data_IF_454510529802
#
_entry.id   IF_454510529802
#
_cell.length_a   1.000
_cell.length_b   1.000
_cell.length_c   1.000
_cell.angle_alpha   90.00
_cell.angle_beta   90.00
_cell.angle_gamma   90.00
#
_symmetry.space_group_name_H-M   'P 1'
#
loop_
_entity.id
_entity.type
_entity.pdbx_description
1 polymer ?
#
# COMPACT_ATOMS: atom_id res chain seq x y z
N UNK A 1 -16.29 -2.63 12.32
CA UNK A 1 -15.18 -1.91 11.20
C UNK A 1 -14.03 -2.65 11.41
N UNK A 2 -13.36 -2.66 10.76
CA UNK A 2 -12.10 -2.84 10.97
C UNK A 2 -11.54 -1.80 11.17
N UNK A 3 -10.43 -2.08 12.13
CA UNK A 3 -9.13 -0.65 12.60
C UNK A 3 -7.87 -0.53 11.72
N UNK A 4 -7.52 0.32 11.88
CA UNK A 4 -6.60 0.63 11.30
C UNK A 4 -5.03 -0.12 11.36
N UNK A 5 -5.25 -0.64 12.50
CA UNK A 5 -4.05 -1.45 12.24
C UNK A 5 -4.07 -3.10 12.29
N UNK A 6 -5.54 -3.43 12.18
CA UNK A 6 -5.98 -4.68 11.90
C UNK A 6 -5.77 -4.63 10.33
N UNK A 7 -6.24 -3.13 9.49
CA UNK A 7 -6.25 -3.31 8.19
C UNK A 7 -4.43 -3.32 7.97
N UNK A 8 -3.84 -2.41 8.54
CA UNK A 8 -2.82 -2.75 7.94
C UNK A 8 -1.76 -4.09 8.22
N UNK A 9 -2.22 -4.73 9.16
CA UNK A 9 -1.59 -5.96 9.68
C UNK A 9 -1.86 -7.12 8.30
N UNK A 10 -3.42 -6.86 7.66
CA UNK A 10 -3.54 -7.90 6.87
C UNK A 10 -3.27 -7.57 6.17
N UNK A 11 -2.89 -6.46 5.23
CA UNK A 11 -2.16 -5.58 3.89
C UNK A 11 -0.81 -6.34 4.00
N UNK A 12 -0.10 -6.22 5.52
CA UNK A 12 1.22 -7.05 5.37
C UNK A 12 1.73 -7.93 5.03
N UNK A 13 0.93 -8.80 5.90
CA UNK A 13 1.13 -10.16 5.76
C UNK A 13 0.26 -10.46 4.22
N UNK A 14 -0.39 -9.44 3.29
CA UNK A 14 -0.55 -9.99 2.08
C UNK A 14 0.54 -10.11 1.34
N UNK A 15 1.25 -8.62 1.50
CA UNK A 15 2.20 -8.09 0.46
C UNK A 15 3.81 -9.87 0.60
N UNK A 16 3.80 -9.99 2.23
CA UNK A 16 4.90 -11.08 2.80
C UNK A 16 4.66 -12.38 1.68
N UNK A 17 3.31 -12.72 1.60
CA UNK A 17 2.99 -13.73 0.76
C UNK A 17 3.11 -13.48 -0.70
N UNK A 18 2.48 -12.20 -1.53
CA UNK A 18 2.32 -11.92 -2.87
C UNK A 18 3.27 -11.41 -3.56
N UNK A 19 3.98 -10.39 -3.01
CA UNK A 19 5.39 -10.29 -3.66
C UNK A 19 6.12 -10.86 -4.23
N UNK A 20 6.84 -11.91 -3.23
CA UNK A 20 8.01 -12.75 -3.92
C UNK A 20 7.56 -13.64 -5.22
N UNK A 21 5.90 -14.37 -5.04
CA UNK A 21 5.26 -14.83 -6.16
C UNK A 21 5.15 -13.89 -7.30
N UNK A 22 4.83 -12.58 -7.09
CA UNK A 22 4.61 -11.21 -8.46
C UNK A 22 5.91 -11.27 -8.63
N UNK A 23 7.24 -11.36 -8.11
CA UNK A 23 8.48 -11.12 -8.63
C UNK A 23 9.10 -11.89 -9.52
N UNK A 24 8.82 -13.40 -8.78
CA UNK A 24 8.89 -14.33 -9.56
C UNK A 24 8.75 -14.63 -11.02
N UNK A 25 7.22 -14.44 -11.52
CA UNK A 25 6.34 -14.10 -12.15
C UNK A 25 6.91 -13.34 -13.54
N UNK A 26 6.97 -12.11 -12.72
CA UNK A 26 7.90 -10.68 -13.79
C UNK A 26 9.43 -11.51 -14.02
N UNK A 27 10.23 -12.18 -13.19
CA UNK A 27 10.59 -12.76 -13.64
C UNK A 27 10.94 -13.61 -14.79
N UNK A 28 9.84 -14.69 -14.76
CA UNK A 28 10.12 -16.09 -15.69
C UNK A 28 9.28 -14.82 -17.04
N UNK A 29 8.48 -14.18 -17.33
CA UNK A 29 8.12 -13.55 -18.33
C UNK A 29 9.10 -12.51 -18.90
N UNK A 30 10.02 -12.20 -18.42
CA UNK A 30 10.87 -11.66 -18.49
C UNK A 30 10.02 -9.52 -18.56
N UNK A 31 9.41 -9.79 -17.57
CA UNK A 31 8.78 -8.30 -17.21
C UNK A 31 8.84 -7.50 -16.71
N UNK A 32 10.29 -7.84 -15.50
CA UNK A 32 10.92 -7.52 -14.48
C UNK A 32 11.71 -5.82 -15.05
N UNK A 33 11.02 -5.06 -13.95
CA UNK A 33 11.72 -3.65 -14.46
C UNK A 33 12.88 -2.99 -13.34
N UNK A 34 13.61 -2.61 -13.09
CA UNK A 34 14.37 -1.62 -12.00
C UNK A 34 13.72 -1.83 -11.29
N UNK A 35 14.03 -2.10 -9.90
CA UNK A 35 13.11 -2.07 -8.54
C UNK A 35 14.11 -0.60 -7.73
N UNK A 36 13.48 0.35 -7.50
CA UNK A 36 13.95 1.44 -6.88
C UNK A 36 13.47 1.32 -5.57
N UNK A 37 14.79 1.72 -4.38
CA UNK A 37 14.04 1.76 -3.13
C UNK A 37 13.04 3.42 -3.01
N UNK A 38 11.69 2.69 -2.43
CA UNK A 38 10.93 4.21 -2.51
C UNK A 38 11.17 3.99 -0.62
N UNK A 39 10.28 5.50 -0.40
CA UNK A 39 9.82 5.90 1.19
C UNK A 39 9.15 5.18 1.90
N UNK A 40 8.02 4.52 1.17
CA UNK A 40 7.03 3.74 1.98
C UNK A 40 7.52 2.36 1.21
N UNK A 41 7.43 1.08 2.17
CA UNK A 41 6.92 0.04 1.49
C UNK A 41 5.80 -0.48 1.11
N UNK A 42 5.63 -1.17 0.24
CA UNK A 42 4.48 -1.49 -0.51
C UNK A 42 3.03 -2.12 0.18
N UNK A 43 3.39 -2.83 1.49
CA UNK A 43 2.00 -2.39 2.30
C UNK A 43 1.23 -0.77 2.86
N UNK A 44 2.08 0.10 2.77
CA UNK A 44 1.96 0.89 3.41
C UNK A 44 0.99 1.99 2.70
N UNK A 45 1.87 1.92 1.29
CA UNK A 45 1.16 2.70 0.02
C UNK A 45 -0.52 1.50 -0.32
N UNK A 46 -0.43 0.31 -0.08
CA UNK A 46 -1.52 -0.40 0.23
C UNK A 46 -2.32 0.13 0.96
N UNK A 47 -2.05 0.10 2.18
CA UNK A 47 -2.99 0.40 3.37
C UNK A 47 -3.56 2.00 2.91
N UNK A 48 -2.73 3.01 2.53
CA UNK A 48 -2.68 4.63 2.26
C UNK A 48 -4.03 4.49 0.87
N UNK A 49 -3.96 3.73 0.04
CA UNK A 49 -4.68 3.35 -0.89
C UNK A 49 -5.88 2.98 -0.44
N UNK A 50 -6.64 1.88 0.19
CA UNK A 50 -7.41 1.39 0.81
C UNK A 50 -7.96 2.50 1.65
N UNK A 51 -7.53 3.28 2.20
CA UNK A 51 -7.89 4.11 3.42
C UNK A 51 -8.40 5.50 2.45
N UNK A 52 -7.89 5.79 1.39
CA UNK A 52 -8.25 6.37 0.42
C UNK A 52 -9.74 6.04 0.30
N UNK A 53 -9.97 5.15 -0.19
CA UNK A 53 -11.10 4.90 -1.23
C UNK A 53 -12.25 4.49 -0.29
N UNK A 54 -11.67 3.98 0.99
CA UNK A 54 -13.01 3.76 2.45
C UNK A 54 -13.24 5.18 2.61
N UNK A 55 -12.47 6.39 2.50
CA UNK A 55 -12.99 7.61 3.53
C UNK A 55 -13.16 8.39 3.06
N UNK A 56 -13.84 8.14 1.46
CA UNK A 56 -14.92 9.10 0.50
C UNK A 56 -14.17 10.28 -0.04
N UNK A 57 -12.70 10.87 0.53
CA UNK A 57 -12.43 11.91 -0.17
C UNK A 57 -12.23 11.74 -1.57
N UNK A 58 -12.66 13.26 -2.36
CA UNK A 58 -12.97 13.30 -3.62
C UNK A 58 -11.39 13.14 -4.25
N UNK A 59 -10.27 13.99 -3.73
CA UNK A 59 -9.39 13.42 -4.19
C UNK A 59 -8.08 13.14 -3.77
N UNK A 60 -6.91 12.70 -3.92
CA UNK A 60 -6.00 11.95 -2.77
C UNK A 60 -4.90 12.85 -2.52
N UNK A 61 -5.03 14.67 -2.96
CA UNK A 61 -3.87 15.60 -2.16
C UNK A 61 -5.05 15.54 -0.86
N UNK A 62 -6.67 15.97 -0.56
CA UNK A 62 -7.34 16.15 0.67
C UNK A 62 -7.20 15.35 1.51
N UNK A 63 -7.39 13.70 1.11
CA UNK A 63 -6.98 12.69 1.84
C UNK A 63 -5.23 12.93 2.66
N UNK A 64 -4.35 13.11 1.85
CA UNK A 64 -3.00 13.20 2.52
C UNK A 64 -2.85 14.23 3.20
N UNK A 65 -3.29 15.52 2.93
CA UNK A 65 -3.01 16.36 3.54
C UNK A 65 -3.84 16.71 5.16
N UNK A 66 -4.92 16.50 4.68
CA UNK A 66 -5.85 16.92 5.94
C UNK A 66 -6.00 15.50 6.89
N UNK A 67 -5.46 14.06 6.17
CA UNK A 67 -5.97 12.80 7.26
C UNK A 67 -5.02 12.18 7.21
N UNK A 68 -3.87 11.75 6.24
CA UNK A 68 -2.57 11.13 6.55
C UNK A 68 -1.45 11.58 7.43
N UNK A 69 -0.99 13.45 7.04
CA UNK A 69 0.00 13.76 7.71
C UNK A 69 -0.76 14.19 8.77
N UNK A 70 -1.84 13.74 9.48
CA UNK A 70 -2.50 14.93 10.54
C UNK A 70 -2.46 13.67 11.90
N UNK A 71 -2.73 12.44 11.21
CA UNK A 71 -3.25 11.42 12.23
C UNK A 71 -2.71 10.04 11.96
N UNK A 72 -1.95 9.78 10.98
CA UNK A 72 -1.21 8.55 10.54
C UNK A 72 0.36 8.61 10.76
N UNK A 73 1.13 8.51 11.53
CA UNK A 73 2.73 8.58 11.98
C UNK A 73 3.06 7.42 11.85
#
# INVERSE_FOLDING_TARGET
MMTLEELDCCVDDFCQKFIPLWEQQLIENNLLKRHRAASLSLSEIMTLLILFHMSHYRHFKAFYIEHVQQYLK
#
